data_IF_571975740923
#
_entry.id   IF_571975740923
#
_cell.length_a   1.000
_cell.length_b   1.000
_cell.length_c   1.000
_cell.angle_alpha   90.00
_cell.angle_beta   90.00
_cell.angle_gamma   90.00
#
_symmetry.space_group_name_H-M   'P 1'
#
loop_
_entity.id
_entity.type
_entity.pdbx_description
1 polymer ?
#
# COMPACT_ATOMS: atom_id res chain seq x y z
N UNK A 1 24.63 -13.96 4.30
CA UNK A 1 23.43 -14.05 3.86
C UNK A 1 22.97 -14.35 2.89
N UNK A 2 21.64 -15.07 2.45
CA UNK A 2 20.82 -15.41 1.41
C UNK A 2 19.79 -14.42 0.42
N UNK A 3 20.25 -14.20 -0.72
CA UNK A 3 19.36 -13.30 -1.35
C UNK A 3 18.85 -14.10 -1.71
N UNK A 4 17.30 -13.49 -1.71
CA UNK A 4 15.98 -14.26 -2.11
C UNK A 4 15.87 -13.54 -3.26
N UNK A 5 15.69 -14.33 -4.57
CA UNK A 5 15.60 -13.81 -6.05
C UNK A 5 13.74 -13.62 -5.68
N UNK A 6 13.04 -12.92 -6.27
CA UNK A 6 12.07 -12.64 -6.39
C UNK A 6 11.57 -12.67 -7.41
N UNK A 7 11.04 -13.19 -8.47
CA UNK A 7 10.25 -13.93 -9.40
C UNK A 7 9.24 -12.43 -9.63
N UNK A 8 9.64 -11.61 -10.71
CA UNK A 8 8.30 -10.27 -10.43
C UNK A 8 9.39 -9.35 -10.62
N UNK A 9 10.38 -8.70 -11.34
CA UNK A 9 10.82 -7.73 -11.51
C UNK A 9 10.78 -6.77 -12.67
N UNK A 10 10.02 -5.79 -12.03
CA UNK A 10 9.84 -4.75 -13.50
C UNK A 10 11.05 -3.58 -13.65
N UNK A 11 11.70 -3.96 -14.92
CA UNK A 11 12.46 -3.68 -15.84
C UNK A 11 11.88 -1.95 -15.68
N UNK A 12 13.36 -1.01 -15.48
CA UNK A 12 13.06 0.49 -15.25
C UNK A 12 12.86 0.97 -16.95
N UNK A 13 13.05 -0.24 -18.09
CA UNK A 13 13.26 0.58 -19.10
C UNK A 13 11.87 0.15 -19.96
N UNK A 14 10.82 -0.37 -18.80
CA UNK A 14 9.72 -1.13 -20.27
C UNK A 14 8.24 0.00 -19.79
N UNK A 15 8.16 0.64 -21.09
CA UNK A 15 7.29 1.66 -21.28
C UNK A 15 5.77 1.30 -20.68
N UNK A 16 5.15 0.82 -19.87
CA UNK A 16 4.05 0.29 -19.02
C UNK A 16 4.07 -0.16 -17.90
N UNK A 17 3.13 0.78 -16.81
CA UNK A 17 3.02 0.43 -15.71
C UNK A 17 2.10 -1.33 -15.27
N UNK A 18 2.76 -2.35 -15.52
CA UNK A 18 1.92 -3.61 -15.20
C UNK A 18 1.67 -3.57 -13.56
N UNK A 19 0.69 -3.65 -13.29
CA UNK A 19 -0.08 -3.96 -12.17
C UNK A 19 0.24 -4.79 -11.40
N UNK A 20 0.95 -4.58 -10.25
CA UNK A 20 1.64 -4.86 -9.38
C UNK A 20 0.95 -5.74 -7.98
N UNK A 21 0.88 -6.91 -8.52
CA UNK A 21 0.22 -7.80 -7.78
C UNK A 21 1.37 -8.90 -6.53
N UNK A 22 1.47 -8.06 -4.82
CA UNK A 22 2.66 -8.30 -4.08
C UNK A 22 1.81 -9.50 -3.48
N UNK A 23 2.33 -10.90 -3.81
CA UNK A 23 2.06 -11.67 -2.74
C UNK A 23 2.75 -11.74 -1.51
N UNK A 24 1.57 -11.86 -0.48
CA UNK A 24 1.88 -11.57 0.97
C UNK A 24 2.62 -12.32 1.33
N UNK A 25 4.36 -12.41 2.22
CA UNK A 25 4.88 -13.03 3.44
C UNK A 25 3.87 -13.90 3.90
N UNK A 26 3.74 -15.36 3.83
CA UNK A 26 3.31 -16.55 4.67
C UNK A 26 4.26 -15.92 6.00
N UNK A 27 4.74 -14.58 6.56
CA UNK A 27 4.66 -14.32 7.85
C UNK A 27 3.29 -15.09 8.68
N UNK A 28 3.84 -15.70 10.02
CA UNK A 28 2.24 -16.18 10.96
C UNK A 28 1.43 -14.30 10.98
N UNK A 29 0.51 -13.96 10.57
CA UNK A 29 -0.07 -12.83 10.87
C UNK A 29 -1.13 -13.56 11.56
N UNK A 30 -0.94 -12.35 12.70
CA UNK A 30 -2.32 -12.55 13.67
C UNK A 30 -3.43 -11.90 13.19
N UNK A 31 -3.35 -12.31 12.22
CA UNK A 31 -4.53 -11.75 11.14
C UNK A 31 -6.05 -12.16 10.87
N UNK A 32 -7.02 -11.40 11.70
CA UNK A 32 -8.42 -11.97 11.88
C UNK A 32 -9.18 -12.24 10.90
N UNK A 33 -9.25 -13.09 10.74
CA UNK A 33 -10.27 -14.45 9.14
C UNK A 33 -10.78 -13.48 8.15
N UNK A 34 -11.30 -12.62 9.24
CA UNK A 34 -12.36 -11.28 8.33
C UNK A 34 -11.48 -10.30 7.59
N UNK A 35 -10.50 -9.80 8.11
CA UNK A 35 -10.00 -9.45 7.32
C UNK A 35 -9.30 -9.59 6.37
N UNK A 36 -8.89 -11.18 6.36
CA UNK A 36 -8.64 -11.69 5.00
C UNK A 36 -9.01 -11.58 3.99
N UNK A 37 -10.23 -11.85 4.25
CA UNK A 37 -11.74 -12.01 4.02
C UNK A 37 -11.90 -10.78 3.16
N UNK A 38 -11.79 -9.67 3.44
CA UNK A 38 -12.02 -8.66 3.17
C UNK A 38 -11.00 -7.96 2.06
N UNK A 39 -10.20 -8.14 2.48
CA UNK A 39 -8.78 -8.27 1.85
C UNK A 39 -8.51 -8.75 0.45
N UNK A 40 -8.92 -10.10 0.40
CA UNK A 40 -9.08 -10.95 -0.98
C UNK A 40 -10.28 -10.47 -1.78
N UNK A 41 -11.61 -9.93 -0.95
CA UNK A 41 -12.65 -9.83 -2.25
C UNK A 41 -12.04 -8.43 -2.67
N UNK A 42 -11.71 -7.10 -2.21
CA UNK A 42 -11.25 -6.02 -2.60
C UNK A 42 -10.33 -5.75 -3.70
N UNK A 43 -9.10 -6.78 -3.40
CA UNK A 43 -7.65 -6.69 -3.59
C UNK A 43 -7.56 -6.22 -4.90
N UNK A 44 -8.14 -6.89 -6.22
CA UNK A 44 -8.41 -6.61 -7.71
C UNK A 44 -9.29 -5.04 -7.65
N UNK A 45 -10.18 -4.60 -6.65
CA UNK A 45 -11.13 -3.96 -7.33
C UNK A 45 -11.09 -2.60 -6.65
N UNK A 46 -10.18 -2.43 -5.41
CA UNK A 46 -9.67 -1.34 -4.62
C UNK A 46 -8.20 -0.73 -5.51
N UNK A 47 -8.53 0.94 -4.96
CA UNK A 47 -7.28 1.63 -5.29
C UNK A 47 -6.23 1.47 -4.34
N UNK A 48 -6.35 0.81 -2.94
CA UNK A 48 -5.85 0.80 -2.11
C UNK A 48 -6.73 0.57 -0.92
N UNK A 49 -5.86 -0.56 0.08
CA UNK A 49 -6.28 -1.10 1.17
C UNK A 49 -5.10 -1.02 1.98
N UNK A 50 -5.82 -0.24 2.91
CA UNK A 50 -4.91 0.11 4.44
C UNK A 50 -5.31 -0.45 5.77
N UNK A 51 -4.43 -0.67 6.65
CA UNK A 51 -5.34 -1.30 8.11
C UNK A 51 -4.45 0.48 8.94
N UNK A 52 -5.54 0.68 9.80
CA UNK A 52 -5.33 2.00 10.63
C UNK A 52 -5.45 1.21 12.08
N UNK A 53 -4.95 1.51 12.99
CA UNK A 53 -4.84 0.65 14.29
C UNK A 53 -5.91 -0.66 14.06
N UNK A 54 -7.22 -0.45 14.11
CA UNK A 54 -8.03 -1.47 14.91
C UNK A 54 -8.57 -1.56 13.49
N UNK A 55 -8.87 -1.07 12.87
CA UNK A 55 -10.10 -1.20 11.55
C UNK A 55 -8.99 -1.22 10.11
N UNK A 56 -9.61 -1.91 9.19
CA UNK A 56 -9.68 -1.77 8.13
C UNK A 56 -10.50 -1.05 6.82
N UNK A 57 -9.08 0.19 6.22
CA UNK A 57 -10.06 1.11 5.13
C UNK A 57 -9.62 0.59 4.08
N UNK A 58 -10.73 0.32 2.91
CA UNK A 58 -10.29 0.09 1.50
C UNK A 58 -10.98 1.12 0.35
N UNK A 59 -10.64 1.66 -0.19
CA UNK A 59 -10.50 2.65 -1.35
C UNK A 59 -11.33 2.01 -2.22
N UNK A 60 -12.29 2.48 -3.07
CA UNK A 60 -13.10 2.34 -3.85
C UNK A 60 -13.68 2.76 -4.47
N UNK A 61 -13.75 3.37 -6.31
CA UNK A 61 -14.31 4.07 -7.23
C UNK A 61 -13.86 5.76 -6.55
N UNK A 62 -14.58 6.48 -5.66
CA UNK A 62 -14.68 7.37 -5.24
C UNK A 62 -15.16 7.58 -3.81
N UNK A 63 -14.79 6.50 -3.06
CA UNK A 63 -15.32 6.10 -1.69
C UNK A 63 -14.13 5.45 -0.19
N UNK A 64 -14.30 5.66 0.51
CA UNK A 64 -13.10 4.89 1.39
C UNK A 64 -14.44 4.05 2.26
N UNK A 65 -14.18 2.74 2.32
CA UNK A 65 -14.95 1.36 3.37
C UNK A 65 -14.04 1.44 4.48
N UNK A 66 -14.91 2.03 5.64
CA UNK A 66 -13.88 1.53 6.85
C UNK A 66 -14.87 -0.01 7.65
N UNK A 67 -14.20 -0.66 7.98
CA UNK A 67 -14.75 -2.16 8.59
C UNK A 67 -13.70 -2.07 9.96
N UNK A 68 -14.58 -2.53 11.03
CA UNK A 68 -14.29 -2.79 12.19
C UNK A 68 -13.40 -4.56 12.26
N UNK A 69 -12.64 -5.16 13.01
CA UNK A 69 -12.34 -6.04 12.94
C UNK A 69 -13.00 -7.09 12.99
N UNK A 70 -14.37 -7.80 13.32
CA UNK A 70 -15.54 -8.15 13.04
C UNK A 70 -16.11 -8.49 11.92
N UNK A 71 -15.08 -7.16 10.97
CA UNK A 71 -15.92 -7.40 9.60
C UNK A 71 -17.32 -6.19 9.23
N UNK A 72 -18.30 -5.71 10.21
CA UNK A 72 -18.37 -4.50 10.45
C UNK A 72 -17.97 -3.31 9.73
N UNK A 73 -19.16 -2.94 8.49
CA UNK A 73 -18.88 -1.50 8.14
C UNK A 73 -19.34 -0.76 9.01
N UNK A 74 -18.09 -0.03 9.44
CA UNK A 74 -18.27 0.96 10.54
C UNK A 74 -18.53 2.26 9.69
N UNK A 75 -18.05 2.63 8.53
CA UNK A 75 -18.69 4.00 7.75
C UNK A 75 -18.07 4.13 6.38
N UNK A 76 -18.85 5.32 5.64
CA UNK A 76 -18.11 5.30 4.44
C UNK A 76 -17.77 6.88 4.64
N UNK A 77 -16.26 6.95 4.16
CA UNK A 77 -15.72 8.39 3.73
C UNK A 77 -15.31 8.90 2.40
N UNK A 78 -15.20 10.08 2.17
CA UNK A 78 -14.23 10.11 0.53
C UNK A 78 -13.23 9.76 0.88
N UNK A 79 -13.07 9.56 -0.68
CA UNK A 79 -11.79 8.74 -1.17
C UNK A 79 -10.58 9.70 -0.57
N UNK A 80 -9.68 8.74 -0.30
CA UNK A 80 -8.30 9.48 -0.73
C UNK A 80 -7.96 9.55 0.90
N UNK A 81 -8.15 9.05 2.04
CA UNK A 81 -8.16 9.13 3.04
C UNK A 81 -6.21 9.59 3.58
N UNK A 82 -6.16 10.64 4.38
CA UNK A 82 -5.17 10.57 5.42
C UNK A 82 -4.38 9.75 5.90
N UNK A 83 -3.70 8.94 5.42
CA UNK A 83 -2.50 8.02 6.12
C UNK A 83 -1.31 8.56 6.39
N UNK A 84 -1.32 8.37 7.98
CA UNK A 84 0.00 8.77 8.75
C UNK A 84 1.32 7.78 8.61
N UNK A 85 2.23 8.08 9.08
CA UNK A 85 3.53 6.64 8.40
C UNK A 85 3.47 5.60 9.46
N UNK A 86 2.70 5.80 10.65
CA UNK A 86 2.45 4.26 11.53
C UNK A 86 1.23 3.52 10.63
N UNK A 87 0.35 3.87 9.84
CA UNK A 87 -0.63 2.89 9.67
C UNK A 87 -0.22 2.41 8.23
N UNK A 88 -0.26 1.03 7.93
CA UNK A 88 0.20 -0.23 7.53
C UNK A 88 -0.87 -0.14 5.73
N UNK A 89 0.02 -0.27 4.79
CA UNK A 89 -0.69 -0.52 3.45
C UNK A 89 -0.65 -1.54 2.92
N UNK A 90 -1.79 -2.31 2.72
CA UNK A 90 -2.14 -4.05 2.57
C UNK A 90 -1.76 -3.83 0.60
N UNK A 91 -2.62 -3.13 0.03
CA UNK A 91 -2.85 -3.25 -1.48
C UNK A 91 -2.73 -1.98 -1.87
N UNK A 92 -2.24 -1.21 -2.80
CA UNK A 92 -1.96 0.19 -3.98
C UNK A 92 -1.84 -0.30 -4.83
N UNK A 93 -3.27 -0.53 -6.08
CA UNK A 93 -3.49 -0.91 -7.22
C UNK A 93 -3.27 0.46 -7.74
N UNK A 94 -3.30 1.95 -7.70
CA UNK A 94 -3.36 2.86 -8.38
C UNK A 94 -1.78 3.09 -8.18
N UNK A 95 -1.16 3.50 -9.50
CA UNK A 95 0.10 4.31 -9.23
C UNK A 95 0.12 5.74 -9.49
N UNK A 96 1.13 6.26 -8.95
CA UNK A 96 0.88 7.96 -8.99
C UNK A 96 2.36 8.35 -9.26
N UNK A 97 1.90 9.51 -10.17
CA UNK A 97 3.01 9.79 -10.64
C UNK A 97 4.43 10.20 -9.82
N UNK A 98 5.72 10.39 -10.05
CA UNK A 98 6.33 11.00 -8.58
C UNK A 98 7.48 11.99 -9.55
N UNK A 99 8.20 13.38 -9.11
CA UNK A 99 8.62 13.95 -9.73
C UNK A 99 10.30 13.65 -9.40
N UNK A 100 11.15 14.14 -10.24
CA UNK A 100 12.50 13.67 -10.82
C UNK A 100 13.26 14.18 -9.13
N UNK A 101 12.85 15.12 -8.25
CA UNK A 101 13.51 14.85 -7.28
C UNK A 101 13.15 13.94 -5.84
N UNK A 102 12.07 13.21 -6.25
CA UNK A 102 11.55 11.89 -5.76
C UNK A 102 12.19 10.87 -6.44
N UNK A 103 12.72 10.79 -7.30
CA UNK A 103 13.47 9.59 -7.83
C UNK A 103 14.55 9.50 -7.37
N UNK A 104 15.34 11.04 -7.56
CA UNK A 104 16.76 11.30 -6.84
C UNK A 104 16.96 10.88 -5.35
N UNK A 105 15.45 11.09 -4.82
CA UNK A 105 15.80 10.58 -3.12
C UNK A 105 15.30 8.67 -3.38
N UNK A 106 14.42 8.12 -3.75
CA UNK A 106 14.38 6.95 -3.82
C UNK A 106 15.57 6.08 -4.59
N UNK A 107 16.43 6.76 -5.21
CA UNK A 107 17.95 6.30 -6.03
C UNK A 107 18.68 5.78 -4.92
N UNK A 108 18.78 7.19 -3.81
CA UNK A 108 19.82 7.44 -2.63
C UNK A 108 19.69 6.13 -1.93
N UNK A 109 17.88 5.86 -1.39
CA UNK A 109 17.88 5.31 -0.07
C UNK A 109 17.42 3.76 -0.85
N UNK A 110 17.93 3.56 -2.17
CA UNK A 110 18.09 1.94 -2.88
C UNK A 110 16.97 1.39 -2.33
N UNK A 111 15.55 1.92 -3.44
CA UNK A 111 14.14 1.55 -2.96
C UNK A 111 13.49 1.60 -3.96
N UNK A 112 12.65 0.83 -4.79
CA UNK A 112 11.91 0.21 -5.88
C UNK A 112 10.51 0.25 -5.52
N UNK A 113 10.39 0.30 -4.04
CA UNK A 113 9.12 -0.27 -3.12
C UNK A 113 8.56 0.97 -2.26
N UNK A 114 7.48 2.17 -3.09
CA UNK A 114 6.91 3.06 -2.62
C UNK A 114 5.48 3.57 -2.53
N UNK A 115 4.37 4.27 -2.34
CA UNK A 115 3.58 4.75 -2.22
C UNK A 115 3.52 6.36 -2.04
N UNK A 116 3.32 6.55 -3.01
CA UNK A 116 2.83 8.65 -2.93
C UNK A 116 2.06 8.56 -2.71
N UNK A 117 1.91 9.34 -1.43
CA UNK A 117 1.00 10.34 -1.13
C UNK A 117 -0.18 11.23 -2.08
N UNK A 118 -1.36 10.96 -2.18
CA UNK A 118 -1.69 12.22 -3.01
C UNK A 118 -2.07 13.50 -2.32
N UNK A 119 -1.86 13.66 -1.02
CA UNK A 119 -2.24 15.20 -0.30
C UNK A 119 -0.98 16.11 -0.15
N UNK A 120 0.12 15.38 -0.35
CA UNK A 120 1.39 15.98 -0.43
C UNK A 120 2.32 15.19 -1.32
N UNK A 121 3.58 16.29 -1.01
CA UNK A 121 4.63 14.85 -1.56
C UNK A 121 5.41 14.34 -1.29
N UNK A 122 4.67 13.05 -0.01
CA UNK A 122 5.22 12.90 0.63
C UNK A 122 5.26 11.17 -0.04
N UNK A 123 6.52 10.41 0.41
CA UNK A 123 6.28 9.36 -0.18
C UNK A 123 6.73 7.98 0.93
N UNK A 124 5.50 7.00 0.88
CA UNK A 124 5.77 6.38 2.03
C UNK A 124 7.01 5.09 1.62
N UNK A 125 7.73 4.64 2.31
CA UNK A 125 7.97 3.47 2.16
C UNK A 125 8.02 2.54 3.03
N UNK A 126 7.21 1.23 2.93
CA UNK A 126 6.88 0.07 4.09
C UNK A 126 7.50 -0.54 4.04
N UNK A 127 8.25 -0.78 5.20
CA UNK A 127 9.31 -2.32 5.68
C UNK A 127 8.08 -3.17 6.69
N UNK A 128 8.80 -4.27 6.80
CA UNK A 128 8.06 -5.47 7.45
C UNK A 128 7.35 -5.14 8.42
N UNK A 129 7.76 -4.04 9.20
CA UNK A 129 7.47 -3.73 10.57
C UNK A 129 7.03 -2.42 10.90
N UNK A 130 7.58 -1.33 10.31
CA UNK A 130 7.13 -0.17 10.47
C UNK A 130 7.73 1.06 8.17
N UNK A 131 6.40 1.90 8.56
CA UNK A 131 6.36 2.79 6.97
C UNK A 131 7.25 3.91 7.44
N UNK A 132 7.98 4.52 6.89
CA UNK A 132 8.56 5.67 6.48
C UNK A 132 8.20 6.99 5.87
N UNK A 133 7.57 7.83 6.33
CA UNK A 133 7.51 9.28 5.63
C UNK A 133 8.80 9.65 4.84
N UNK A 134 8.87 9.66 3.71
CA UNK A 134 9.94 10.62 3.43
C UNK A 134 9.33 11.92 2.69
N UNK A 135 10.13 13.47 3.01
CA UNK A 135 9.49 14.75 2.77
C UNK A 135 10.52 14.45 1.77
N UNK A 136 10.23 14.44 0.33
CA UNK A 136 11.56 15.13 -0.67
C UNK A 136 11.76 16.57 -0.51
#
# INVERSE_FOLDING_TARGET
>A
MKLIQIKGQISLFDDQPKTINIPLPKEETKDNPVFLNLIDKYRNLCARIARVEDKLYIEIDDKTLSFKQDGELSGIFIKDMLLRPKDEIIVANEYKPITEEQKQTLQKIKTDKFIKRKSDNNILIQFDKFCIAIYP
#
